data_IF_101556429713
#
_entry.id   IF_101556429713
#
_cell.length_a   1.000
_cell.length_b   1.000
_cell.length_c   1.000
_cell.angle_alpha   90.00
_cell.angle_beta   90.00
_cell.angle_gamma   90.00
#
_symmetry.space_group_name_H-M   'P 1'
#
loop_
_entity.id
_entity.type
_entity.pdbx_description
1 polymer ?
#
# COMPACT_ATOMS: atom_id res chain seq x y z
N UNK A 1 -4.94 8.80 12.71
CA UNK A 1 -4.47 9.28 11.06
C UNK A 1 -6.17 8.52 10.41
N UNK A 2 -6.24 9.06 9.68
CA UNK A 2 -7.89 8.91 9.24
C UNK A 2 -7.15 7.73 7.53
N UNK A 3 -7.74 6.36 7.85
CA UNK A 3 -7.13 5.54 6.68
C UNK A 3 -8.38 5.02 6.00
N UNK A 4 -9.58 5.39 6.72
CA UNK A 4 -10.63 5.24 6.07
C UNK A 4 -11.16 5.97 4.38
N UNK A 5 -10.72 7.11 4.42
CA UNK A 5 -10.99 8.45 3.33
C UNK A 5 -9.56 8.04 2.58
N UNK A 6 -8.52 6.84 2.43
CA UNK A 6 -7.56 7.68 2.16
C UNK A 6 -7.71 6.95 0.57
N UNK A 7 -6.93 7.43 -0.51
CA UNK A 7 -7.20 7.24 -1.86
C UNK A 7 -5.91 5.55 -2.27
N UNK A 8 -6.75 4.70 -1.91
CA UNK A 8 -5.91 3.13 -2.46
C UNK A 8 -5.87 3.08 -3.65
N UNK A 9 -4.73 2.87 -3.84
CA UNK A 9 -4.09 2.68 -5.44
C UNK A 9 -4.03 1.18 -5.83
N UNK A 10 -4.16 0.36 -6.34
CA UNK A 10 -3.98 -1.21 -6.67
C UNK A 10 -2.39 -1.38 -7.01
N UNK A 11 -1.63 -1.92 -7.14
CA UNK A 11 -0.75 -2.27 -8.56
C UNK A 11 -0.96 -2.61 -9.49
N UNK A 12 -0.22 -2.60 -10.65
CA UNK A 12 -0.56 -2.38 -12.09
C UNK A 12 0.01 -3.87 -12.87
N UNK A 13 0.79 -4.57 -11.46
CA UNK A 13 1.07 -5.91 -11.66
C UNK A 13 -0.28 -7.18 -11.44
N UNK A 14 -1.36 -6.16 -11.18
CA UNK A 14 -2.44 -6.83 -10.29
C UNK A 14 -3.30 -6.96 -11.86
N UNK A 15 -3.15 -7.51 -12.87
CA UNK A 15 -3.79 -7.59 -14.15
C UNK A 15 -3.37 -8.49 -15.31
N UNK A 16 -4.00 -9.68 -14.31
CA UNK A 16 -3.77 -11.32 -14.99
C UNK A 16 -4.79 -11.94 -14.50
N UNK A 17 -5.01 -13.75 -15.01
CA UNK A 17 -5.92 -14.24 -14.82
C UNK A 17 -6.09 -15.40 -13.94
N UNK A 18 -5.10 -15.39 -13.45
CA UNK A 18 -5.01 -16.46 -12.31
C UNK A 18 -4.29 -15.28 -11.07
N UNK A 19 -5.42 -15.54 -10.18
CA UNK A 19 -5.51 -14.91 -9.09
C UNK A 19 -4.90 -13.51 -8.18
N UNK A 20 -5.04 -12.72 -8.69
CA UNK A 20 -4.12 -11.68 -8.90
C UNK A 20 -3.47 -10.90 -7.78
N UNK A 21 -2.37 -10.37 -7.40
CA UNK A 21 -1.56 -9.68 -6.69
C UNK A 21 -2.17 -8.85 -5.33
N UNK A 22 -1.67 -8.88 -4.33
CA UNK A 22 -2.38 -8.94 -2.92
C UNK A 22 -2.12 -7.25 -2.39
N UNK A 23 -1.53 -6.20 -2.99
CA UNK A 23 -1.11 -5.18 -2.30
C UNK A 23 -1.79 -4.02 -2.80
N UNK A 24 -2.41 -3.23 -1.73
CA UNK A 24 -2.94 -1.64 -1.84
C UNK A 24 -1.65 -0.84 -1.24
N UNK A 25 -1.06 0.77 -1.64
CA UNK A 25 -1.18 1.35 -1.20
C UNK A 25 -1.56 3.29 -1.24
N UNK A 26 -1.61 3.45 0.28
CA UNK A 26 -2.50 5.07 -0.01
C UNK A 26 -0.88 6.08 0.66
N UNK A 27 -1.10 7.19 -0.44
CA UNK A 27 -0.73 8.16 0.27
C UNK A 27 -1.77 9.15 1.24
N UNK A 28 -1.21 9.39 2.74
CA UNK A 28 -2.03 10.54 3.48
C UNK A 28 -1.06 11.29 3.97
N UNK A 29 -1.12 11.90 4.39
CA UNK A 29 -0.21 13.59 4.62
C UNK A 29 0.68 12.85 5.89
N UNK A 30 2.14 12.94 5.67
CA UNK A 30 2.60 12.20 6.57
C UNK A 30 3.38 10.94 6.49
N UNK A 31 2.35 10.02 5.84
CA UNK A 31 2.69 8.62 6.15
C UNK A 31 2.15 7.35 4.50
N UNK A 32 2.62 6.46 4.59
CA UNK A 32 2.58 5.61 3.51
C UNK A 32 1.80 4.34 4.13
N UNK A 33 0.12 3.93 3.71
CA UNK A 33 -0.07 2.95 4.21
C UNK A 33 -0.19 1.67 3.13
N UNK A 34 0.26 0.61 3.75
CA UNK A 34 0.28 -0.51 2.43
C UNK A 34 -0.73 -1.94 3.35
N UNK A 35 -1.66 -2.27 2.40
CA UNK A 35 -2.23 -3.35 3.04
C UNK A 35 -2.64 -4.59 2.33
N UNK A 36 -3.51 -5.55 2.54
CA UNK A 36 -3.76 -6.52 1.08
C UNK A 36 -5.08 -6.58 0.85
N UNK A 37 -5.05 -6.33 -0.14
CA UNK A 37 -6.18 -6.00 -1.13
C UNK A 37 -7.39 -7.14 -0.92
N UNK A 38 -6.81 -8.29 -0.99
CA UNK A 38 -8.02 -9.54 -0.37
C UNK A 38 -8.44 -9.53 0.37
N UNK A 39 -7.77 -8.68 1.92
CA UNK A 39 -8.30 -8.68 3.46
C UNK A 39 -8.22 -7.31 4.01
N UNK A 40 -8.60 -6.64 3.32
CA UNK A 40 -8.97 -4.63 3.44
C UNK A 40 -9.13 -4.55 5.05
N UNK A 41 -9.59 -5.22 5.96
CA UNK A 41 -10.37 -5.44 6.77
C UNK A 41 -9.42 -5.90 7.92
N UNK A 42 -8.11 -6.67 7.67
CA UNK A 42 -7.40 -7.08 8.49
C UNK A 42 -5.89 -5.99 8.85
N UNK A 43 -6.67 -4.70 8.11
CA UNK A 43 -5.68 -3.52 8.15
C UNK A 43 -4.66 -3.31 7.59
N UNK A 44 -3.97 -2.07 7.72
CA UNK A 44 -2.68 -1.69 6.96
C UNK A 44 -1.75 -1.52 8.19
N UNK A 45 -0.25 -1.81 7.24
CA UNK A 45 0.87 -1.46 7.37
C UNK A 45 0.98 0.07 7.45
N UNK A 46 1.34 0.60 8.49
CA UNK A 46 1.56 2.60 8.38
C UNK A 46 3.11 2.47 8.60
N UNK A 47 3.88 3.15 7.68
CA UNK A 47 5.29 3.97 7.58
C UNK A 47 5.10 5.30 7.29
N UNK A 48 5.89 5.66 7.99
CA UNK A 48 6.18 7.23 7.69
C UNK A 48 6.96 7.32 5.94
N UNK A 49 6.18 8.56 5.07
CA UNK A 49 6.78 8.64 3.68
C UNK A 49 8.36 8.90 3.64
N UNK A 50 9.03 9.04 5.29
CA UNK A 50 10.74 8.88 4.69
C UNK A 50 10.77 7.25 4.98
N UNK A 51 10.26 6.58 5.58
CA UNK A 51 10.91 5.23 5.91
C UNK A 51 10.38 4.67 4.62
N UNK A 52 9.60 5.01 3.94
CA UNK A 52 8.93 4.40 2.67
C UNK A 52 9.84 4.59 1.69
N UNK A 53 10.42 6.00 1.15
CA UNK A 53 11.33 6.46 0.44
C UNK A 53 12.83 5.81 0.78
N UNK A 54 13.11 5.66 1.76
CA UNK A 54 14.38 4.91 2.14
C UNK A 54 14.24 3.51 1.51
N UNK A 55 13.45 2.67 1.85
CA UNK A 55 13.14 1.50 1.36
C UNK A 55 12.96 1.17 -0.23
N UNK A 56 12.38 2.10 -0.89
CA UNK A 56 12.53 2.19 -2.42
C UNK A 56 13.95 2.63 -2.90
N UNK A 57 14.61 3.40 -2.15
CA UNK A 57 15.97 3.34 -2.72
C UNK A 57 16.70 2.23 -2.26
N UNK A 58 16.68 1.57 -1.02
CA UNK A 58 17.29 0.04 -0.66
C UNK A 58 16.94 -1.04 -1.59
N UNK A 59 15.30 -1.11 -2.33
CA UNK A 59 15.03 -2.55 -3.28
C UNK A 59 15.92 -1.99 -5.17
N UNK A 60 16.87 -0.78 -5.47
CA UNK A 60 17.35 -0.65 -6.88
C UNK A 60 18.40 -1.59 -6.72
#
# INVERSE_FOLDING_TARGET
>A
MDLDHARWRKSSRSTGDTETECVEVAFVPGTVGVRDSKKPEAGALVVSERAWRSALVSFR
#
